data_IF_548855608875
#
_entry.id   IF_548855608875
#
_cell.length_a   1.000
_cell.length_b   1.000
_cell.length_c   1.000
_cell.angle_alpha   90.00
_cell.angle_beta   90.00
_cell.angle_gamma   90.00
#
_symmetry.space_group_name_H-M   'P 1'
#
loop_
_entity.id
_entity.type
_entity.pdbx_description
1 polymer ?
#
# COMPACT_ATOMS: atom_id res chain seq x y z
N UNK A 1 18.98 -6.98 -3.94
CA UNK A 1 17.51 -7.86 -2.67
C UNK A 1 16.37 -8.08 -3.83
N UNK A 2 15.70 -9.29 -4.38
CA UNK A 2 14.26 -9.14 -4.64
C UNK A 2 13.42 -8.40 -4.04
N UNK A 3 12.71 -7.58 -4.30
CA UNK A 3 12.20 -6.45 -4.10
C UNK A 3 10.53 -7.18 -4.86
N UNK A 4 9.28 -7.75 -3.70
CA UNK A 4 8.31 -7.52 -4.39
C UNK A 4 7.66 -6.62 -4.96
N UNK A 5 6.30 -6.79 -5.45
CA UNK A 5 5.39 -5.60 -6.11
C UNK A 5 5.57 -4.49 -5.49
N UNK A 6 5.18 -3.54 -5.50
CA UNK A 6 4.90 -2.26 -4.81
C UNK A 6 3.58 -1.71 -4.97
N UNK A 7 2.96 -0.63 -4.88
CA UNK A 7 2.04 0.14 -5.02
C UNK A 7 1.28 1.13 -4.32
N UNK A 8 1.07 2.18 -4.52
CA UNK A 8 -0.08 3.32 -4.31
C UNK A 8 -1.06 2.96 -4.87
N UNK A 9 -2.51 2.71 -3.99
CA UNK A 9 -3.66 2.88 -4.49
C UNK A 9 -4.32 3.97 -3.18
N UNK A 10 -5.17 4.77 -4.55
CA UNK A 10 -5.89 5.70 -3.79
C UNK A 10 -7.90 5.72 -4.40
N UNK A 11 -8.34 5.06 -3.66
CA UNK A 11 -9.61 4.86 -4.73
C UNK A 11 -9.47 4.20 -5.61
N UNK A 12 -9.91 4.27 -6.92
CA UNK A 12 -9.96 3.05 -7.98
C UNK A 12 -8.63 3.92 -8.67
N UNK A 13 -7.52 4.71 -7.84
CA UNK A 13 -6.39 4.69 -8.77
C UNK A 13 -5.36 3.67 -8.40
N UNK A 14 -4.97 3.11 -8.73
CA UNK A 14 -3.69 2.22 -8.93
C UNK A 14 -2.44 2.67 -9.10
N UNK A 15 -1.42 2.77 -8.54
CA UNK A 15 -0.02 3.23 -9.22
C UNK A 15 0.90 2.03 -8.93
N UNK A 16 1.53 1.53 -9.45
CA UNK A 16 2.60 0.46 -9.50
C UNK A 16 3.71 1.32 -9.60
N UNK A 17 4.49 0.62 -8.29
CA UNK A 17 6.07 0.62 -8.87
C UNK A 17 6.87 0.27 -9.38
N UNK A 18 7.01 0.61 -10.61
CA UNK A 18 7.69 -0.26 -11.66
C UNK A 18 9.03 -0.71 -10.81
N UNK A 19 9.60 -1.57 -11.01
CA UNK A 19 11.26 -2.40 -11.09
C UNK A 19 11.78 -1.81 -9.35
N UNK A 20 12.47 -2.26 -8.46
CA UNK A 20 13.64 -2.29 -7.65
C UNK A 20 14.81 -0.75 -8.44
N UNK A 21 14.81 -0.79 -9.42
CA UNK A 21 15.51 0.23 -9.73
C UNK A 21 14.47 1.43 -10.39
N UNK A 22 13.94 1.85 -10.50
CA UNK A 22 12.84 3.16 -10.50
C UNK A 22 12.23 3.14 -9.45
N UNK A 23 12.24 2.90 -8.18
CA UNK A 23 12.40 3.54 -6.90
C UNK A 23 11.63 2.85 -5.96
N UNK A 24 11.57 3.40 -4.42
CA UNK A 24 10.97 2.82 -3.45
C UNK A 24 9.53 3.49 -3.05
N UNK A 25 8.69 3.47 -2.60
CA UNK A 25 7.47 4.03 -2.08
C UNK A 25 8.03 5.98 -2.07
N UNK A 26 8.75 5.98 -1.30
CA UNK A 26 9.52 7.55 -1.12
C UNK A 26 9.88 7.94 -2.35
N UNK A 27 10.61 7.06 -3.25
CA UNK A 27 11.18 7.75 -4.33
C UNK A 27 10.01 8.18 -5.09
N UNK A 28 9.06 7.45 -5.14
CA UNK A 28 7.63 8.20 -6.36
C UNK A 28 7.30 9.25 -6.03
N UNK A 29 7.37 9.56 -4.36
CA UNK A 29 6.55 10.56 -3.97
C UNK A 29 7.15 11.80 -3.92
N UNK A 30 8.75 11.98 -3.46
CA UNK A 30 9.52 12.84 -3.88
C UNK A 30 9.76 13.23 -5.08
N UNK A 31 9.65 12.22 -6.56
CA UNK A 31 9.21 12.69 -7.59
C UNK A 31 8.77 12.94 -8.32
N UNK A 32 7.07 13.31 -7.45
CA UNK A 32 5.84 13.23 -8.15
C UNK A 32 5.09 13.58 -7.03
N UNK A 33 5.73 14.63 -6.17
CA UNK A 33 5.00 15.55 -4.77
C UNK A 33 3.50 15.90 -5.32
N UNK A 34 3.25 16.28 -5.90
CA UNK A 34 1.91 17.19 -6.83
C UNK A 34 1.25 16.25 -6.66
N UNK A 35 0.88 15.15 -6.79
CA UNK A 35 0.30 13.49 -6.91
C UNK A 35 -0.44 13.33 -5.49
N UNK A 36 0.32 13.83 -4.58
CA UNK A 36 0.38 13.35 -3.14
C UNK A 36 -0.29 14.76 -2.11
N UNK A 37 -0.61 15.81 -3.54
CA UNK A 37 -0.72 17.22 -2.76
C UNK A 37 0.20 17.41 -1.62
N UNK A 38 1.47 17.14 -2.27
CA UNK A 38 3.00 17.44 -1.51
C UNK A 38 3.72 18.50 -2.47
N UNK A 39 4.68 19.29 -1.77
CA UNK A 39 5.82 19.81 -2.57
C UNK A 39 7.11 19.68 -2.30
N UNK A 40 7.81 19.76 -3.22
CA UNK A 40 9.57 19.43 -3.01
C UNK A 40 10.28 19.91 -1.63
N UNK A 41 9.40 21.74 -1.30
CA UNK A 41 10.10 22.02 -0.33
C UNK A 41 9.01 21.44 0.80
N UNK A 42 8.17 21.25 0.42
CA UNK A 42 7.77 20.35 1.98
C UNK A 42 8.14 19.21 2.38
N UNK A 43 8.80 18.68 1.39
CA UNK A 43 9.10 16.96 1.73
C UNK A 43 10.45 17.40 2.14
N UNK A 44 11.44 19.03 1.55
CA UNK A 44 12.63 18.74 2.12
C UNK A 44 12.78 19.26 3.12
N UNK A 45 11.74 19.96 3.40
CA UNK A 45 11.22 20.56 5.17
C UNK A 45 11.38 19.21 6.00
N UNK A 46 10.69 18.45 6.20
CA UNK A 46 10.47 17.47 6.56
C UNK A 46 11.98 17.02 6.61
N UNK A 47 12.61 16.28 6.02
CA UNK A 47 14.11 15.56 6.00
C UNK A 47 14.81 16.85 6.99
N UNK A 48 14.99 17.99 6.82
CA UNK A 48 15.96 18.70 7.59
C UNK A 48 15.23 19.20 8.89
N UNK A 49 13.96 18.82 9.43
CA UNK A 49 13.59 18.71 10.78
C UNK A 49 14.20 16.99 11.56
N UNK A 50 14.04 16.55 10.40
CA UNK A 50 15.07 15.18 10.89
C UNK A 50 16.16 14.88 10.97
N UNK A 51 16.88 15.99 10.09
CA UNK A 51 18.73 15.88 9.70
C UNK A 51 19.02 14.92 9.30
N UNK A 52 18.08 14.55 8.25
CA UNK A 52 17.73 12.97 7.34
C UNK A 52 18.34 13.54 5.98
N UNK A 53 19.25 12.78 5.14
CA UNK A 53 19.50 12.97 3.55
C UNK A 53 18.23 13.17 3.14
N UNK A 54 17.65 13.20 2.12
CA UNK A 54 16.64 13.24 1.22
C UNK A 54 16.61 11.96 0.47
N UNK A 55 15.87 11.09 0.36
CA UNK A 55 15.33 9.81 0.26
C UNK A 55 15.64 8.50 0.70
N UNK A 56 16.84 9.08 2.33
CA UNK A 56 16.99 8.05 3.60
C UNK A 56 15.68 7.69 4.01
N UNK A 57 15.87 5.95 4.54
CA UNK A 57 14.86 5.50 4.99
C UNK A 57 15.13 5.97 6.85
N UNK A 58 13.88 6.76 7.25
CA UNK A 58 14.12 6.87 8.58
C UNK A 58 13.04 7.65 8.90
N UNK A 59 12.84 8.46 9.46
CA UNK A 59 11.62 9.43 10.29
C UNK A 59 10.99 9.96 9.72
N UNK A 60 12.08 10.98 8.39
CA UNK A 60 11.20 11.54 7.77
C UNK A 60 10.36 10.91 6.48
N UNK A 61 10.84 10.20 6.26
CA UNK A 61 10.18 9.22 5.86
C UNK A 61 8.34 8.66 5.87
N UNK A 62 8.93 8.09 7.14
CA UNK A 62 7.66 7.44 7.74
C UNK A 62 6.69 8.77 8.40
N UNK A 63 6.97 9.84 8.23
CA UNK A 63 6.18 11.51 8.39
C UNK A 63 5.67 11.53 7.01
N UNK A 64 6.31 11.12 5.99
CA UNK A 64 5.87 11.21 4.90
C UNK A 64 4.67 10.58 4.32
N UNK A 65 4.87 9.21 4.51
CA UNK A 65 4.01 8.07 4.23
C UNK A 65 3.09 8.55 5.40
N UNK A 66 3.07 8.66 6.60
CA UNK A 66 1.87 9.09 7.16
C UNK A 66 0.75 9.94 6.66
N UNK A 67 1.05 11.10 6.69
CA UNK A 67 0.37 12.12 6.09
C UNK A 67 0.37 11.54 4.99
N UNK A 68 0.67 11.35 3.40
CA UNK A 68 0.08 11.04 2.47
C UNK A 68 -1.17 9.91 2.61
N UNK A 69 -0.80 8.91 3.49
CA UNK A 69 -2.16 8.09 4.10
C UNK A 69 -2.99 8.80 4.85
N UNK A 70 -2.98 9.83 5.14
CA UNK A 70 -4.01 10.77 5.57
C UNK A 70 -4.96 11.49 4.63
N UNK A 71 -4.45 11.50 3.65
CA UNK A 71 -4.74 12.21 2.42
C UNK A 71 -5.64 11.00 1.84
N UNK A 72 -5.90 9.73 2.45
CA UNK A 72 -6.41 8.21 1.63
C UNK A 72 -5.44 7.69 0.89
N UNK A 73 -4.08 7.55 0.71
CA UNK A 73 -3.21 6.80 0.03
C UNK A 73 -3.24 5.53 0.99
N UNK A 74 -3.09 4.60 0.06
CA UNK A 74 -3.19 3.38 0.82
C UNK A 74 -1.48 2.48 0.09
N UNK A 75 -0.93 2.49 1.18
CA UNK A 75 0.70 1.91 0.59
C UNK A 75 0.25 0.39 0.59
N UNK A 76 0.89 -0.35 -0.33
CA UNK A 76 0.94 -1.51 -0.73
C UNK A 76 2.57 -2.19 -1.19
N UNK A 77 2.99 -3.59 -0.51
CA UNK A 77 3.88 -3.81 -0.93
C UNK A 77 4.13 -5.45 -0.77
N UNK A 78 4.34 -5.92 -1.41
CA UNK A 78 4.79 -7.41 -1.60
C UNK A 78 6.33 -7.74 -0.74
N UNK A 79 6.08 -8.56 0.35
CA UNK A 79 7.42 -8.98 0.77
C UNK A 79 7.56 -10.54 0.18
N UNK A 80 8.32 -10.65 -0.11
CA UNK A 80 9.02 -12.15 -0.43
C UNK A 80 9.88 -13.18 0.78
N UNK A 81 10.67 -12.36 1.23
CA UNK A 81 10.89 -13.18 2.34
C UNK A 81 10.93 -12.22 4.47
N UNK A 82 9.64 -12.84 5.29
CA UNK A 82 8.77 -13.91 4.50
C UNK A 82 8.02 -13.09 3.37
N UNK A 83 7.17 -14.85 2.56
CA UNK A 83 6.51 -14.10 1.98
C UNK A 83 4.66 -13.39 2.29
N UNK A 84 4.92 -12.61 2.31
CA UNK A 84 3.06 -11.57 2.68
C UNK A 84 3.24 -9.96 1.62
N UNK A 85 1.61 -10.06 2.06
CA UNK A 85 1.50 -8.33 1.58
C UNK A 85 1.18 -7.70 2.33
N UNK A 86 1.49 -6.56 2.89
CA UNK A 86 1.24 -5.43 3.45
C UNK A 86 0.58 -4.43 3.09
N UNK A 87 -0.69 -4.00 3.33
CA UNK A 87 -1.35 -2.97 3.28
C UNK A 87 -1.80 -2.03 4.24
N UNK A 88 -1.01 -0.86 4.02
CA UNK A 88 -1.01 0.30 5.31
C UNK A 88 -1.51 1.60 4.76
N UNK A 89 -2.56 1.65 5.54
CA UNK A 89 -3.35 3.00 5.40
C UNK A 89 -3.44 3.73 5.96
N UNK A 90 -4.39 4.85 6.40
CA UNK A 90 -4.63 5.78 7.90
C UNK A 90 -5.68 5.07 8.27
N UNK A 91 -7.12 4.80 7.90
CA UNK A 91 -7.98 4.23 8.40
C UNK A 91 -8.71 3.09 7.81
N UNK A 92 -8.24 1.51 8.36
CA UNK A 92 -8.75 0.65 7.98
C UNK A 92 -10.03 0.31 7.48
N UNK A 93 -11.08 1.43 8.39
CA UNK A 93 -12.56 1.10 8.14
C UNK A 93 -12.66 1.99 7.04
N UNK A 94 -12.10 3.36 7.20
CA UNK A 94 -12.51 4.16 5.75
C UNK A 94 -11.86 3.80 4.62
N UNK A 95 -11.07 3.60 4.53
CA UNK A 95 -10.53 2.65 2.78
C UNK A 95 -10.97 1.37 2.66
N UNK A 96 -11.65 0.35 3.57
CA UNK A 96 -11.91 -0.48 3.24
C UNK A 96 -12.47 -1.20 2.14
N UNK A 97 -13.50 -0.43 1.52
CA UNK A 97 -13.84 -0.97 0.11
C UNK A 97 -12.63 -0.74 -1.13
N UNK A 98 -11.89 0.36 -0.63
CA UNK A 98 -11.09 0.79 -1.94
C UNK A 98 -9.51 -0.54 -1.47
N UNK A 99 -9.81 -1.12 -0.66
CA UNK A 99 -8.92 -2.41 -0.01
C UNK A 99 -9.25 -3.93 -0.46
N UNK A 100 -10.36 -3.91 -0.81
CA UNK A 100 -10.99 -4.90 -1.23
C UNK A 100 -11.48 -4.75 -3.25
N UNK A 101 -11.13 -3.36 -3.70
CA UNK A 101 -11.54 -3.82 -4.90
C UNK A 101 -9.95 -3.70 -5.51
N UNK A 102 -8.88 -2.75 -4.62
CA UNK A 102 -7.72 -3.46 -4.92
C UNK A 102 -7.39 -5.16 -5.13
N UNK A 103 -7.86 -5.84 -4.01
CA UNK A 103 -7.54 -7.07 -3.82
C UNK A 103 -8.11 -7.87 -5.28
N UNK A 104 -9.15 -7.90 -5.26
CA UNK A 104 -10.07 -8.43 -6.30
C UNK A 104 -9.46 -8.04 -7.66
N UNK A 105 -9.06 -6.53 -7.95
CA UNK A 105 -8.17 -6.26 -9.31
C UNK A 105 -7.10 -7.34 -9.14
N UNK A 106 -6.35 -7.55 -7.91
CA UNK A 106 -5.14 -7.96 -8.42
C UNK A 106 -5.20 -9.53 -8.47
N UNK A 107 -6.60 -10.21 -8.04
CA UNK A 107 -6.97 -11.90 -7.86
C UNK A 107 -7.01 -11.83 -10.14
N UNK A 108 -7.66 -10.64 -10.13
CA UNK A 108 -7.92 -10.74 -11.61
C UNK A 108 -7.20 -10.21 -12.80
N UNK A 109 -5.75 -9.73 -12.19
CA UNK A 109 -5.46 -9.16 -13.19
C UNK A 109 -3.77 -9.74 -12.82
N UNK A 110 -2.51 -9.16 -14.26
CA UNK A 110 -0.93 -9.76 -14.39
C UNK A 110 -0.64 -8.60 -14.24
N UNK A 111 0.54 -8.91 -13.80
CA UNK A 111 1.57 -7.87 -14.04
C UNK A 111 2.88 -8.63 -14.46
N UNK A 112 3.20 -8.17 -15.76
CA UNK A 112 4.68 -8.93 -16.14
C UNK A 112 4.23 -10.21 -16.63
N UNK A 113 3.39 -10.55 -16.63
CA UNK A 113 2.71 -11.96 -17.37
C UNK A 113 2.69 -13.33 -16.28
N UNK A 114 2.75 -12.43 -15.00
CA UNK A 114 2.40 -13.11 -13.66
C UNK A 114 1.21 -12.88 -12.83
N UNK A 115 0.65 -13.50 -12.21
CA UNK A 115 -0.41 -13.31 -11.35
C UNK A 115 0.19 -12.18 -9.94
N UNK A 116 -0.42 -11.14 -10.14
CA UNK A 116 0.00 -10.30 -9.20
C UNK A 116 -0.46 -10.51 -7.65
N UNK A 117 -1.75 -11.50 -7.12
CA UNK A 117 -1.97 -12.00 -5.92
C UNK A 117 -2.66 -13.68 -6.35
N UNK A 118 -2.73 -13.98 -5.19
CA UNK A 118 -3.55 -15.39 -5.67
C UNK A 118 -4.55 -15.41 -3.67
N UNK A 119 -5.78 -16.10 -4.05
CA UNK A 119 -6.71 -16.30 -2.91
C UNK A 119 -6.04 -16.74 -1.58
N UNK A 120 -4.61 -17.69 -1.76
CA UNK A 120 -4.03 -18.15 -0.65
C UNK A 120 -2.70 -17.39 -0.18
N UNK A 121 -2.64 -16.32 -0.63
CA UNK A 121 -1.60 -15.10 -0.23
C UNK A 121 -1.84 -14.98 1.43
N UNK A 122 -0.58 -14.41 1.65
CA UNK A 122 -1.06 -13.63 3.24
C UNK A 122 -0.77 -12.19 3.29
N UNK A 123 -2.00 -11.73 3.92
CA UNK A 123 -2.05 -10.26 3.95
C UNK A 123 -2.33 -9.64 5.33
N UNK A 124 -1.56 -8.70 5.63
CA UNK A 124 -0.83 -7.74 6.86
C UNK A 124 -1.71 -6.33 6.33
N UNK A 125 -2.80 -5.98 7.21
CA UNK A 125 -3.21 -4.79 6.87
C UNK A 125 -3.03 -3.75 8.31
N UNK A 126 -2.41 -2.63 7.98
CA UNK A 126 -2.50 -1.50 8.94
C UNK A 126 -2.95 -0.66 9.17
N UNK A 127 -3.28 0.10 10.54
CA UNK A 127 -3.85 1.14 10.41
C UNK A 127 -3.02 2.37 11.17
N UNK A 128 -2.48 3.55 10.28
CA UNK A 128 -2.03 4.69 11.36
C UNK A 128 -2.77 5.16 12.30
N UNK A 129 -4.27 5.04 12.01
CA UNK A 129 -5.17 5.81 13.07
C UNK A 129 -5.13 5.22 14.53
N UNK A 130 -5.04 3.88 15.03
CA UNK A 130 -5.04 3.57 16.05
C UNK A 130 -3.67 2.34 15.85
N UNK A 131 -2.85 2.44 15.25
CA UNK A 131 -1.93 1.63 15.40
C UNK A 131 -2.27 -0.18 15.34
N UNK A 132 -3.40 -0.37 14.77
CA UNK A 132 -4.18 -1.69 14.68
C UNK A 132 -3.17 -2.65 13.41
N UNK A 133 -3.26 -3.91 13.54
CA UNK A 133 -2.57 -5.27 12.90
C UNK A 133 -3.93 -5.86 12.61
N UNK A 134 -4.50 -5.94 11.71
CA UNK A 134 -5.45 -7.51 11.41
C UNK A 134 -4.14 -8.19 10.33
N UNK A 135 -4.02 -9.68 10.50
CA UNK A 135 -3.17 -10.74 9.39
C UNK A 135 -4.42 -11.50 9.16
N UNK A 136 -4.60 -12.08 7.98
CA UNK A 136 -4.73 -12.64 7.22
C UNK A 136 -4.06 -13.79 6.57
N UNK A 137 -3.51 -14.73 7.49
CA UNK A 137 -2.42 -16.06 7.79
C UNK A 137 -3.21 -16.94 6.48
N UNK A 138 -1.89 -17.22 5.77
CA UNK A 138 -2.29 -18.10 4.69
C UNK A 138 -2.90 -19.46 4.70
N UNK A 139 -2.42 -20.07 6.25
CA UNK A 139 -2.89 -21.70 6.82
C UNK A 139 -4.36 -20.84 7.43
N UNK A 140 -4.92 -19.66 7.64
CA UNK A 140 -6.08 -19.78 7.70
C UNK A 140 -7.07 -19.02 6.91
N UNK A 141 -6.86 -19.22 5.21
CA UNK A 141 -7.25 -18.70 3.98
C UNK A 141 -7.16 -17.38 3.34
N UNK A 142 -6.00 -16.76 4.09
CA UNK A 142 -5.23 -15.43 3.36
C UNK A 142 -6.25 -14.56 2.97
N UNK A 143 -6.11 -14.52 1.61
CA UNK A 143 -7.03 -13.28 0.66
C UNK A 143 -8.61 -14.17 0.67
N UNK A 144 -8.44 -15.39 0.16
CA UNK A 144 -9.87 -15.73 0.40
C UNK A 144 -10.83 -15.34 1.74
N UNK A 145 -10.18 -15.59 2.98
CA UNK A 145 -10.89 -15.15 4.17
C UNK A 145 -11.34 -13.68 4.21
N UNK A 146 -10.06 -12.99 3.60
CA UNK A 146 -10.08 -11.65 3.84
C UNK A 146 -11.60 -11.10 2.81
N UNK A 147 -11.73 -11.88 1.67
CA UNK A 147 -12.59 -11.19 0.88
C UNK A 147 -14.18 -12.06 1.29
N UNK A 148 -13.85 -12.65 2.19
CA UNK A 148 -15.34 -13.56 2.79
C UNK A 148 -15.82 -12.95 3.88
N UNK A 149 -15.32 -12.42 4.23
CA UNK A 149 -15.22 -11.51 5.80
C UNK A 149 -15.88 -9.71 4.74
N UNK A 150 -15.22 -9.05 4.30
CA UNK A 150 -15.93 -8.21 3.32
C UNK A 150 -16.66 -8.38 2.42
N UNK A 151 -17.53 -9.32 1.96
CA UNK A 151 -18.24 -9.65 0.99
C UNK A 151 -19.24 -8.42 0.63
N UNK A 152 -19.34 -7.93 1.30
CA UNK A 152 -20.45 -6.76 1.50
C UNK A 152 -20.31 -5.38 0.37
N UNK A 153 -19.06 -5.54 0.95
CA UNK A 153 -18.34 -3.92 -0.31
C UNK A 153 -18.46 -4.66 -2.05
N UNK A 154 -18.00 -5.98 -2.08
CA UNK A 154 -17.65 -6.91 -3.43
C UNK A 154 -19.64 -6.38 -4.63
N UNK A 155 -20.54 -6.69 -3.32
CA UNK A 155 -22.14 -6.60 -3.90
C UNK A 155 -22.50 -5.42 -4.51
N UNK A 156 -21.73 -4.38 -3.99
CA UNK A 156 -22.20 -3.07 -4.44
C UNK A 156 -21.37 -2.64 -5.91
N UNK A 157 -20.98 -3.52 -6.46
CA UNK A 157 -20.04 -3.81 -7.96
C UNK A 157 -21.20 -4.64 -9.00
N UNK A 158 -22.60 -4.84 -9.09
CA UNK A 158 -22.94 -5.67 -9.38
C UNK A 158 -24.50 -5.14 -9.75
N UNK A 159 -24.62 -3.72 -9.34
CA UNK A 159 -25.98 -3.06 -9.09
C UNK A 159 -25.85 -2.17 -10.43
#
# INVERSE_FOLDING_TARGET
>A
MLQGLGFWVKEHRIIPLRDPAEGTHISYIIEHPEEFTLTKEEIQKIYDTYQEELYREGKAREEIIQRVSQEGWIRVRHYLKPDYWSIQTYDTVRERKYIVDFVVWCLENTLHNRRIMTLTDELHLFSYKDATMEIYDFSRGGVERFLLEHRDYHRNLSA
#
